data_IF_116998383926
#
_entry.id   IF_116998383926
#
_cell.length_a   1.000
_cell.length_b   1.000
_cell.length_c   1.000
_cell.angle_alpha   90.00
_cell.angle_beta   90.00
_cell.angle_gamma   90.00
#
_symmetry.space_group_name_H-M   'P 1'
#
loop_
_entity.id
_entity.type
_entity.pdbx_description
1 polymer ?
#
# COMPACT_ATOMS: atom_id res chain seq x y z
N UNK A 1 17.30 -20.66 24.80
CA UNK A 1 17.36 -19.10 24.41
C UNK A 1 16.91 -18.89 23.08
N UNK A 2 16.89 -19.60 21.84
CA UNK A 2 16.61 -19.56 20.37
C UNK A 2 15.15 -19.03 20.17
N UNK A 3 13.88 -19.63 20.95
CA UNK A 3 12.49 -19.21 20.96
C UNK A 3 12.31 -17.93 21.21
N UNK A 4 13.25 -17.43 22.02
CA UNK A 4 13.06 -15.65 22.27
C UNK A 4 13.53 -14.90 21.57
N UNK A 5 14.35 -15.56 20.70
CA UNK A 5 15.34 -14.48 19.45
C UNK A 5 13.76 -14.84 18.34
N UNK A 6 13.07 -15.73 18.42
CA UNK A 6 12.30 -15.51 16.56
C UNK A 6 10.89 -14.93 16.93
N UNK A 7 10.25 -14.37 18.39
CA UNK A 7 9.29 -13.54 18.76
C UNK A 7 9.69 -12.29 18.67
N UNK A 8 11.08 -11.91 18.95
CA UNK A 8 11.18 -10.48 18.48
C UNK A 8 11.35 -10.26 17.29
N UNK A 9 11.60 -11.21 16.26
CA UNK A 9 12.32 -11.04 14.87
C UNK A 9 10.57 -10.44 13.97
N UNK A 10 9.67 -11.41 14.42
CA UNK A 10 8.12 -11.57 14.05
C UNK A 10 7.46 -10.35 14.66
N UNK A 11 7.84 -9.96 15.43
CA UNK A 11 7.17 -8.53 16.27
C UNK A 11 7.80 -7.09 15.28
N UNK A 12 9.22 -7.56 14.88
CA UNK A 12 9.94 -6.33 14.40
C UNK A 12 9.16 -6.56 12.74
N UNK A 13 8.72 -7.16 11.80
CA UNK A 13 8.51 -7.84 10.71
C UNK A 13 6.68 -6.58 11.13
N UNK A 14 6.21 -7.29 11.97
CA UNK A 14 4.84 -6.56 12.10
C UNK A 14 4.94 -4.95 12.51
N UNK A 15 6.24 -4.73 13.27
CA UNK A 15 5.80 -3.04 13.52
C UNK A 15 6.34 -2.55 12.43
N UNK A 16 7.37 -3.04 11.28
CA UNK A 16 7.20 -2.13 10.56
C UNK A 16 6.31 -2.34 9.80
N UNK A 17 5.50 -3.28 9.66
CA UNK A 17 4.23 -3.27 8.50
C UNK A 17 3.16 -2.13 9.09
N UNK A 18 3.40 -2.18 10.25
CA UNK A 18 2.18 -1.41 10.32
C UNK A 18 2.51 0.37 10.25
N UNK A 19 3.83 0.26 10.74
CA UNK A 19 4.19 2.12 10.32
C UNK A 19 4.11 2.38 9.11
N UNK A 20 4.37 1.27 8.17
CA UNK A 20 4.31 1.67 6.61
C UNK A 20 3.61 1.91 5.61
N UNK A 21 2.61 0.54 6.76
CA UNK A 21 0.62 0.88 6.40
C UNK A 21 0.25 2.33 6.83
N UNK A 22 0.73 3.22 8.15
CA UNK A 22 0.31 4.29 8.53
C UNK A 22 0.59 5.30 7.43
N UNK A 23 2.33 5.35 6.86
CA UNK A 23 2.71 6.49 6.45
C UNK A 23 2.23 6.50 4.93
N UNK A 24 1.80 5.63 3.96
CA UNK A 24 0.62 5.26 3.49
C UNK A 24 -0.57 5.87 3.32
N UNK A 25 -0.93 5.40 4.32
CA UNK A 25 -2.31 6.16 4.90
C UNK A 25 -2.20 7.89 4.93
N UNK A 26 -1.43 8.33 5.50
CA UNK A 26 -0.84 9.69 5.84
C UNK A 26 -0.74 10.51 4.75
N UNK A 27 -0.31 9.53 3.97
CA UNK A 27 0.59 10.20 2.47
C UNK A 27 -0.90 10.31 1.98
N UNK A 28 -1.73 9.31 1.91
CA UNK A 28 -3.19 9.43 0.73
C UNK A 28 -4.31 10.15 1.20
N UNK A 29 -3.90 10.42 2.82
CA UNK A 29 -5.16 11.21 3.13
C UNK A 29 -4.82 13.09 2.86
N UNK A 30 -3.42 12.96 3.35
CA UNK A 30 -2.78 14.56 2.73
C UNK A 30 -2.63 14.94 1.38
N UNK A 31 -2.53 13.97 0.81
CA UNK A 31 -2.56 14.08 -1.00
C UNK A 31 -4.04 14.06 -1.57
N UNK A 32 -4.78 13.38 -0.84
CA UNK A 32 -6.16 13.22 -1.65
C UNK A 32 -7.12 14.61 -1.35
N UNK A 33 -7.16 15.66 -1.01
CA UNK A 33 -7.44 16.80 -0.89
C UNK A 33 -6.65 18.11 -1.88
N UNK A 34 -5.50 17.89 -2.17
CA UNK A 34 -4.76 18.16 -3.72
C UNK A 34 -5.11 17.84 -4.79
N UNK A 35 -5.12 16.38 -4.53
CA UNK A 35 -5.49 15.54 -5.73
C UNK A 35 -6.79 15.81 -6.14
N UNK A 36 -7.77 15.74 -5.34
CA UNK A 36 -9.43 16.38 -5.72
C UNK A 36 -8.94 18.19 -6.65
N UNK A 37 -8.59 18.60 -5.71
CA UNK A 37 -8.66 20.19 -6.45
C UNK A 37 -7.65 20.17 -7.42
N UNK A 38 -6.53 19.50 -7.88
CA UNK A 38 -6.08 19.26 -9.37
C UNK A 38 -7.13 18.69 -10.35
N UNK A 39 -7.48 17.57 -10.02
CA UNK A 39 -8.91 16.72 -10.90
C UNK A 39 -10.31 17.31 -10.94
N UNK A 40 -10.56 18.45 -10.49
CA UNK A 40 -11.76 19.20 -10.51
C UNK A 40 -11.89 19.98 -11.47
N UNK A 41 -10.19 20.56 -11.54
CA UNK A 41 -9.84 21.69 -12.26
C UNK A 41 -9.62 21.54 -13.55
N UNK A 42 -9.19 20.45 -13.88
CA UNK A 42 -8.49 19.99 -15.01
C UNK A 42 -9.77 19.24 -15.49
N UNK A 43 -10.42 18.68 -15.31
CA UNK A 43 -11.70 17.34 -15.58
C UNK A 43 -12.43 18.38 -16.12
N UNK A 44 -12.89 19.52 -15.85
CA UNK A 44 -13.61 20.61 -16.67
C UNK A 44 -13.12 21.06 -18.46
N UNK A 45 -11.61 20.89 -18.32
CA UNK A 45 -10.91 21.24 -19.74
C UNK A 45 -10.66 19.99 -20.58
N UNK A 46 -10.80 18.85 -20.06
CA UNK A 46 -10.67 17.70 -20.64
C UNK A 46 -12.09 16.88 -21.36
N UNK A 47 -13.04 16.79 -20.61
CA UNK A 47 -14.18 16.18 -20.65
C UNK A 47 -14.87 16.49 -22.38
N UNK A 48 -14.89 15.25 -23.33
CA UNK A 48 -14.87 15.48 -24.29
C UNK A 48 -13.65 15.57 -25.25
N UNK A 49 -12.76 15.55 -24.96
CA UNK A 49 -11.13 15.37 -25.56
C UNK A 49 -10.86 13.96 -25.38
N UNK A 50 -9.90 13.36 -26.34
CA UNK A 50 -8.91 12.47 -26.48
C UNK A 50 -8.36 12.16 -25.03
N UNK A 51 -8.20 13.22 -23.89
CA UNK A 51 -7.30 13.18 -23.48
C UNK A 51 -8.81 12.28 -21.72
N UNK A 52 -9.67 12.28 -21.75
CA UNK A 52 -10.84 12.00 -20.87
C UNK A 52 -10.56 10.56 -20.28
N UNK A 53 -9.96 9.17 -21.18
CA UNK A 53 -9.93 8.19 -20.90
C UNK A 53 -8.55 8.02 -19.99
N UNK A 54 -7.54 9.16 -20.43
CA UNK A 54 -6.87 9.15 -19.21
C UNK A 54 -6.45 9.52 -18.22
N UNK A 55 -7.30 10.87 -17.47
CA UNK A 55 -7.71 10.76 -16.57
C UNK A 55 -8.42 9.82 -15.75
N UNK A 56 -9.28 9.62 -16.64
CA UNK A 56 -10.28 8.28 -15.56
C UNK A 56 -9.45 6.81 -14.93
N UNK A 57 -8.39 6.76 -15.93
CA UNK A 57 -7.52 5.81 -15.40
C UNK A 57 -6.37 6.46 -14.28
N UNK A 58 -6.41 7.59 -14.08
CA UNK A 58 -5.39 8.30 -13.24
C UNK A 58 -6.62 8.26 -11.80
N UNK A 59 -7.84 8.69 -12.30
CA UNK A 59 -8.41 8.14 -10.71
C UNK A 59 -9.04 7.22 -10.60
N UNK A 60 -8.58 6.41 -11.29
CA UNK A 60 -8.76 5.05 -10.52
C UNK A 60 -7.57 4.67 -10.50
N UNK A 61 -6.45 4.91 -10.85
CA UNK A 61 -4.89 4.41 -10.19
C UNK A 61 -5.33 5.32 -8.85
N UNK A 62 -5.49 6.32 -8.78
CA UNK A 62 -5.24 7.07 -7.30
C UNK A 62 -6.40 6.63 -6.33
N UNK A 63 -7.42 5.88 -6.60
CA UNK A 63 -8.05 4.94 -5.88
C UNK A 63 -8.28 4.09 -5.44
N UNK A 64 -7.05 2.89 -6.11
CA UNK A 64 -6.52 1.67 -6.04
C UNK A 64 -5.16 1.67 -5.37
N UNK A 65 -4.47 2.29 -5.79
CA UNK A 65 -2.78 2.25 -5.06
C UNK A 65 -2.97 1.75 -3.71
N UNK A 66 -3.96 2.47 -3.14
CA UNK A 66 -3.29 2.33 -1.57
C UNK A 66 -3.89 0.75 -1.58
N UNK A 67 -5.66 -0.02 -1.72
CA UNK A 67 -5.51 -1.14 -1.50
C UNK A 67 -4.59 -2.17 -2.01
N UNK A 68 -3.68 -1.83 -3.46
CA UNK A 68 -2.66 -2.47 -3.63
C UNK A 68 -1.84 -2.68 -2.78
N UNK A 69 -1.27 -1.70 -1.95
CA UNK A 69 0.18 -1.49 -1.24
C UNK A 69 -0.59 -2.29 0.06
N UNK A 70 -1.52 -1.79 0.51
CA UNK A 70 -2.06 -2.50 2.03
C UNK A 70 -2.25 -4.05 1.77
N UNK A 71 -2.86 -4.61 0.71
CA UNK A 71 -2.79 -5.91 0.15
C UNK A 71 -1.05 -6.47 0.17
N UNK A 72 -0.27 -5.78 -0.18
CA UNK A 72 1.27 -6.88 -0.70
C UNK A 72 1.93 -6.05 0.64
N UNK A 73 1.57 -5.44 1.19
CA UNK A 73 2.66 -5.28 2.69
C UNK A 73 2.08 -6.33 3.54
N UNK A 74 0.52 -6.82 3.69
CA UNK A 74 0.41 -7.93 4.68
C UNK A 74 0.73 -9.31 3.83
N UNK A 75 0.49 -9.24 2.65
CA UNK A 75 1.28 -10.47 1.79
C UNK A 75 2.52 -10.82 2.24
N UNK A 76 3.27 -9.90 2.06
CA UNK A 76 4.40 -9.56 2.45
C UNK A 76 5.06 -9.86 3.92
N UNK A 77 4.77 -9.64 5.06
CA UNK A 77 4.40 -9.48 6.60
C UNK A 77 4.49 -10.95 7.06
N UNK A 78 3.19 -11.82 6.41
CA UNK A 78 3.04 -12.91 6.45
C UNK A 78 3.94 -14.00 5.56
N UNK A 79 4.23 -13.83 4.43
CA UNK A 79 5.61 -14.76 3.71
C UNK A 79 6.71 -14.66 4.46
N UNK A 80 7.40 -13.62 5.35
CA UNK A 80 8.30 -13.08 5.98
C UNK A 80 8.08 -13.53 7.39
N UNK A 81 7.26 -13.99 8.42
CA UNK A 81 6.37 -14.26 9.62
C UNK A 81 6.40 -16.27 9.07
N UNK A 82 6.07 -16.85 7.95
CA UNK A 82 5.84 -18.05 7.44
C UNK A 82 7.01 -18.45 7.53
N UNK A 83 8.39 -17.38 6.83
CA UNK A 83 9.39 -18.02 6.12
C UNK A 83 10.81 -18.43 7.47
N UNK A 84 10.33 -18.23 8.85
CA UNK A 84 10.91 -17.91 10.31
C UNK A 84 10.65 -19.37 10.62
N UNK A 85 9.57 -20.11 10.42
CA UNK A 85 8.93 -21.13 11.36
C UNK A 85 10.01 -22.61 10.62
N UNK A 86 10.22 -23.41 11.25
CA UNK A 86 11.38 -24.64 11.14
C UNK A 86 10.34 -25.52 10.60
N UNK A 87 9.55 -25.68 10.55
CA UNK A 87 8.82 -26.98 9.46
C UNK A 87 8.51 -26.99 8.06
N UNK A 88 8.73 -25.85 7.46
CA UNK A 88 8.80 -25.17 5.83
C UNK A 88 9.66 -26.72 5.42
N UNK A 89 9.51 -27.21 4.75
CA UNK A 89 9.96 -28.46 3.92
C UNK A 89 10.81 -27.24 3.26
N UNK A 90 12.42 -27.35 3.09
CA UNK A 90 13.48 -27.06 2.39
C UNK A 90 13.07 -27.86 1.19
N UNK A 91 12.33 -27.53 0.05
CA UNK A 91 12.60 -27.46 -1.32
C UNK A 91 13.97 -27.01 -2.05
#
# INVERSE_FOLDING_TARGET
MRRKKRGQGELQVWFFALLFLFMISLVYLVMTKPYIMVRDKFEANFTGSEFESTFDKINTYWKVWPVILVTSVFLWAIMSTLRDRPNFPRI
#
